data_IF_365626310495
#
_entry.id   IF_365626310495
#
_cell.length_a   1.000
_cell.length_b   1.000
_cell.length_c   1.000
_cell.angle_alpha   90.00
_cell.angle_beta   90.00
_cell.angle_gamma   90.00
#
_symmetry.space_group_name_H-M   'P 1'
#
loop_
_entity.id
_entity.type
_entity.pdbx_description
1 polymer ?
#
# COMPACT_ATOMS: atom_id res chain seq x y z
N UNK A 1 18.64 -32.24 49.91
CA UNK A 1 18.68 -31.06 49.62
C UNK A 1 18.21 -30.89 48.21
N UNK A 2 17.51 -30.18 47.60
CA UNK A 2 17.84 -29.95 45.97
C UNK A 2 18.48 -28.86 45.40
N UNK A 3 19.34 -29.03 44.41
CA UNK A 3 20.06 -27.91 43.79
C UNK A 3 19.43 -27.65 42.70
N UNK A 4 19.57 -26.20 41.79
CA UNK A 4 19.42 -26.01 40.42
C UNK A 4 20.72 -26.91 39.85
N UNK A 5 20.31 -27.33 38.82
CA UNK A 5 21.23 -28.18 37.67
C UNK A 5 21.54 -27.09 36.80
N UNK A 6 21.86 -25.68 36.82
CA UNK A 6 22.54 -24.72 36.02
C UNK A 6 23.12 -23.49 36.57
N UNK A 7 22.80 -23.40 37.75
CA UNK A 7 23.23 -22.69 38.85
C UNK A 7 23.72 -23.17 40.09
N UNK A 8 23.79 -24.43 40.52
CA UNK A 8 23.97 -24.80 41.88
C UNK A 8 23.28 -24.36 42.87
N UNK A 9 22.74 -23.05 43.03
CA UNK A 9 21.61 -22.56 43.99
C UNK A 9 20.59 -23.64 44.90
N UNK A 10 20.40 -23.71 46.01
CA UNK A 10 19.81 -24.57 46.76
C UNK A 10 18.56 -24.43 46.68
N UNK A 11 17.56 -25.35 46.35
CA UNK A 11 15.88 -25.01 46.28
C UNK A 11 15.33 -25.91 47.56
N UNK A 12 14.63 -25.26 48.08
CA UNK A 12 13.54 -25.55 49.62
C UNK A 12 12.53 -26.64 49.53
N UNK A 13 12.26 -26.06 47.96
CA UNK A 13 11.06 -27.46 47.43
C UNK A 13 11.18 -28.07 45.95
N UNK A 14 10.27 -28.89 45.71
CA UNK A 14 10.68 -28.75 44.32
C UNK A 14 9.58 -27.73 43.50
N UNK A 15 10.29 -26.82 43.14
CA UNK A 15 10.01 -26.16 42.00
C UNK A 15 10.12 -25.81 40.61
N UNK A 16 9.20 -26.07 39.59
CA UNK A 16 9.36 -26.30 37.64
C UNK A 16 10.38 -25.24 37.73
N UNK A 17 11.02 -23.94 38.35
CA UNK A 17 12.09 -22.56 38.07
C UNK A 17 12.74 -22.84 39.02
N UNK A 18 14.09 -22.44 38.48
CA UNK A 18 14.91 -22.08 39.86
C UNK A 18 14.75 -20.38 40.52
N UNK A 19 14.42 -19.71 41.11
CA UNK A 19 14.07 -18.42 41.93
C UNK A 19 15.41 -17.54 41.54
N UNK A 20 16.66 -18.19 41.85
CA UNK A 20 17.80 -17.52 41.43
C UNK A 20 18.04 -17.24 40.07
N UNK A 21 17.80 -18.36 38.86
CA UNK A 21 18.15 -18.25 37.39
C UNK A 21 17.54 -18.03 36.52
N UNK A 22 15.75 -18.77 36.72
CA UNK A 22 15.10 -18.89 36.13
C UNK A 22 15.27 -20.08 35.15
N UNK A 23 16.00 -20.96 35.74
CA UNK A 23 16.11 -22.39 34.89
C UNK A 23 14.71 -22.76 34.96
N UNK A 24 14.17 -24.03 34.55
CA UNK A 24 13.42 -24.70 34.58
C UNK A 24 14.17 -26.05 35.14
N UNK A 25 13.31 -26.67 36.15
CA UNK A 25 13.94 -27.64 36.54
C UNK A 25 13.29 -29.00 36.41
N UNK A 26 13.18 -30.23 36.28
CA UNK A 26 12.87 -31.60 35.99
C UNK A 26 11.75 -31.71 37.33
N UNK A 27 10.68 -32.12 37.07
CA UNK A 27 9.81 -32.60 38.15
C UNK A 27 10.03 -34.29 37.92
N UNK A 28 10.44 -34.31 39.34
CA UNK A 28 10.59 -36.13 39.60
C UNK A 28 9.67 -36.69 40.54
N UNK A 29 9.37 -37.93 39.73
CA UNK A 29 8.67 -39.10 40.29
C UNK A 29 9.31 -40.34 40.06
N UNK A 30 9.68 -41.35 40.98
CA UNK A 30 10.48 -42.46 41.42
C UNK A 30 10.91 -43.24 39.93
N UNK A 31 12.49 -43.95 40.71
CA UNK A 31 13.18 -44.75 39.59
C UNK A 31 12.58 -45.88 39.61
N UNK A 32 12.89 -46.44 37.98
CA UNK A 32 13.44 -47.67 37.90
C UNK A 32 13.80 -48.02 36.82
N UNK A 33 14.85 -49.07 36.49
CA UNK A 33 15.29 -49.55 35.59
C UNK A 33 14.87 -50.70 34.99
N UNK A 34 15.37 -51.07 32.97
CA UNK A 34 16.60 -51.83 33.05
C UNK A 34 16.93 -51.34 31.78
N UNK A 35 18.09 -51.64 30.80
CA UNK A 35 18.51 -52.44 29.82
C UNK A 35 18.25 -51.71 28.01
N UNK A 36 19.45 -52.04 27.34
CA UNK A 36 19.40 -51.68 25.99
C UNK A 36 18.60 -52.49 25.14
N UNK A 37 18.22 -52.22 24.14
CA UNK A 37 19.04 -52.20 22.08
C UNK A 37 18.56 -51.15 21.47
N UNK A 38 19.07 -51.20 20.33
CA UNK A 38 19.21 -50.45 18.95
C UNK A 38 18.00 -50.41 18.14
N UNK A 39 17.78 -49.70 17.33
CA UNK A 39 17.65 -49.48 15.85
C UNK A 39 16.66 -47.83 15.59
N UNK A 40 17.14 -47.37 14.51
CA UNK A 40 17.11 -45.94 14.04
C UNK A 40 15.93 -46.50 13.31
N UNK A 41 14.75 -45.34 13.17
CA UNK A 41 13.60 -44.69 12.70
C UNK A 41 13.43 -43.29 12.28
N UNK A 42 13.16 -42.79 11.17
CA UNK A 42 13.16 -41.73 10.77
C UNK A 42 12.25 -40.43 11.92
N UNK A 43 12.00 -39.08 11.46
CA UNK A 43 11.64 -38.10 12.06
C UNK A 43 10.99 -37.20 11.21
N UNK A 44 9.20 -37.34 11.40
CA UNK A 44 8.58 -36.15 11.18
C UNK A 44 8.93 -34.70 11.62
N UNK A 45 9.00 -33.73 10.47
CA UNK A 45 8.96 -32.22 10.56
C UNK A 45 7.99 -31.41 11.78
N UNK A 46 9.09 -31.20 12.96
CA UNK A 46 7.87 -30.85 14.16
C UNK A 46 7.65 -29.37 13.00
N UNK A 47 6.54 -28.65 13.04
CA UNK A 47 5.16 -27.39 13.19
C UNK A 47 5.57 -26.45 13.83
N UNK A 48 6.94 -25.21 13.67
CA UNK A 48 6.99 -24.83 15.52
C UNK A 48 5.54 -23.20 15.13
N UNK A 49 4.85 -23.87 16.17
CA UNK A 49 3.36 -23.00 16.64
C UNK A 49 4.59 -21.70 16.66
N UNK A 50 3.60 -20.61 15.47
CA UNK A 50 3.55 -18.95 15.91
C UNK A 50 3.68 -18.48 17.50
N UNK A 51 4.42 -18.02 18.28
CA UNK A 51 3.74 -16.75 19.12
C UNK A 51 3.89 -15.55 19.11
N UNK A 52 2.79 -14.90 19.30
CA UNK A 52 2.47 -13.68 19.03
C UNK A 52 3.36 -12.83 19.55
N UNK A 53 4.01 -11.94 18.73
CA UNK A 53 4.94 -10.90 18.96
C UNK A 53 4.78 -9.66 20.32
N UNK A 54 5.73 -9.85 21.10
CA UNK A 54 5.27 -7.94 21.73
C UNK A 54 4.98 -7.24 21.40
N UNK A 55 3.84 -6.74 21.49
CA UNK A 55 3.50 -5.53 20.91
C UNK A 55 4.29 -4.24 20.50
N UNK A 56 5.18 -3.56 21.19
CA UNK A 56 6.19 -2.88 21.05
C UNK A 56 7.31 -3.32 19.83
N UNK A 57 7.36 -4.95 19.47
CA UNK A 57 8.28 -5.12 18.32
C UNK A 57 7.01 -5.35 16.89
N UNK A 58 5.62 -5.25 17.21
CA UNK A 58 4.77 -5.15 16.36
C UNK A 58 5.32 -3.54 15.42
N UNK A 59 5.10 -2.60 16.77
CA UNK A 59 4.80 -0.98 16.03
C UNK A 59 6.23 -0.66 15.98
N UNK A 60 7.49 -1.42 16.41
CA UNK A 60 8.67 -1.07 15.39
C UNK A 60 8.86 -1.28 14.44
N UNK A 61 8.67 -2.98 14.30
CA UNK A 61 8.72 -3.30 12.92
C UNK A 61 8.26 -2.46 11.76
N UNK A 62 6.88 -2.17 12.17
CA UNK A 62 5.74 -1.42 11.32
C UNK A 62 6.49 0.05 11.14
N UNK A 63 7.49 0.54 11.87
CA UNK A 63 8.00 1.93 11.86
C UNK A 63 9.24 1.61 10.84
N UNK A 64 9.88 0.35 10.62
CA UNK A 64 10.78 -0.07 10.01
C UNK A 64 10.36 0.06 8.35
N UNK A 65 9.57 -1.02 8.07
CA UNK A 65 8.34 -0.77 7.34
C UNK A 65 7.83 0.43 6.32
N UNK A 66 8.23 1.17 7.20
CA UNK A 66 7.68 2.77 6.45
C UNK A 66 8.58 3.45 5.90
N UNK A 67 10.21 3.40 6.98
CA UNK A 67 11.27 4.17 6.32
C UNK A 67 11.55 3.37 4.90
N UNK A 68 11.69 1.87 4.99
CA UNK A 68 12.11 1.06 3.64
C UNK A 68 11.42 1.35 2.46
N UNK A 69 9.68 2.17 2.30
CA UNK A 69 8.90 2.29 1.44
C UNK A 69 9.22 3.77 1.62
N UNK A 70 9.86 4.49 2.16
CA UNK A 70 9.99 6.01 1.88
C UNK A 70 10.95 6.16 1.37
N UNK A 71 12.41 5.40 1.54
CA UNK A 71 14.22 5.40 0.81
C UNK A 71 13.72 4.52 -0.58
N UNK A 72 12.68 3.58 -0.67
CA UNK A 72 12.35 2.95 -1.87
C UNK A 72 11.52 4.28 -2.98
N UNK A 73 11.09 4.99 -2.15
CA UNK A 73 10.32 6.00 -3.49
C UNK A 73 11.26 7.21 -3.49
N UNK A 74 12.32 7.52 -3.05
CA UNK A 74 13.74 8.37 -3.27
C UNK A 74 14.64 7.40 -3.97
N UNK A 75 14.69 6.20 -3.73
CA UNK A 75 15.52 5.66 -4.86
C UNK A 75 15.17 5.62 -6.12
N UNK A 76 13.57 5.84 -6.41
CA UNK A 76 13.02 5.87 -8.30
C UNK A 76 13.23 7.42 -8.05
N UNK A 77 14.55 8.32 -8.59
CA UNK A 77 14.88 9.25 -8.62
C UNK A 77 13.18 10.89 -8.69
N UNK A 78 13.59 12.10 -7.95
CA UNK A 78 12.14 12.52 -8.56
C UNK A 78 11.70 13.19 -9.79
N UNK A 79 10.75 12.73 -10.59
CA UNK A 79 9.98 13.32 -11.85
C UNK A 79 9.65 14.97 -11.58
N UNK A 80 10.39 15.82 -12.33
CA UNK A 80 9.68 17.27 -12.06
C UNK A 80 8.08 17.10 -12.17
N UNK A 81 7.55 18.48 -11.79
CA UNK A 81 5.90 18.68 -12.15
C UNK A 81 5.46 18.21 -13.57
N UNK A 82 6.65 19.08 -14.55
CA UNK A 82 6.28 19.27 -16.12
C UNK A 82 6.27 17.50 -16.61
N UNK A 83 7.65 17.12 -16.23
CA UNK A 83 8.08 15.88 -16.47
C UNK A 83 6.76 14.39 -16.21
N UNK A 84 6.21 14.70 -15.08
CA UNK A 84 5.68 13.99 -14.86
C UNK A 84 4.01 14.01 -14.97
N UNK A 85 3.64 15.39 -15.49
CA UNK A 85 2.53 15.61 -16.17
C UNK A 85 2.61 14.94 -17.64
N UNK A 86 3.98 15.30 -18.47
CA UNK A 86 3.61 14.77 -19.45
C UNK A 86 3.57 13.36 -19.38
N UNK A 87 4.12 12.50 -18.53
CA UNK A 87 4.46 11.17 -18.67
C UNK A 87 3.34 11.04 -18.53
N UNK A 88 2.49 11.42 -17.18
CA UNK A 88 0.98 10.88 -17.54
C UNK A 88 0.22 10.68 -18.15
N UNK A 89 0.17 12.20 -18.86
CA UNK A 89 -0.67 12.17 -20.52
C UNK A 89 -0.25 11.03 -21.73
N UNK A 90 1.48 11.17 -21.84
CA UNK A 90 1.55 10.16 -22.61
C UNK A 90 0.90 8.67 -22.38
N UNK A 91 0.83 8.38 -21.00
CA UNK A 91 0.41 6.95 -20.76
C UNK A 91 -0.97 7.24 -20.34
N UNK A 92 -1.50 7.96 -20.85
CA UNK A 92 -3.02 8.12 -20.96
C UNK A 92 -4.09 6.74 -21.07
N UNK A 93 -3.40 5.56 -22.26
CA UNK A 93 -4.13 4.67 -22.49
C UNK A 93 -3.38 3.27 -21.52
N UNK A 94 -2.29 3.06 -20.57
CA UNK A 94 -1.74 2.43 -20.18
C UNK A 94 -2.87 2.20 -18.50
N UNK A 95 -3.55 1.25 -18.78
CA UNK A 95 -4.03 1.02 -17.54
C UNK A 95 -3.89 -0.80 -16.91
N UNK A 96 -2.40 -1.44 -17.54
CA UNK A 96 -2.19 -2.36 -16.44
C UNK A 96 -0.62 -2.53 -16.26
N UNK A 97 0.41 -1.25 -16.06
CA UNK A 97 1.59 -1.18 -15.56
C UNK A 97 1.27 -0.84 -14.06
N UNK A 98 2.14 -1.43 -13.70
CA UNK A 98 2.18 -1.13 -11.59
C UNK A 98 2.44 0.53 -11.87
N UNK A 99 2.56 1.52 -11.44
CA UNK A 99 3.07 2.85 -11.41
C UNK A 99 3.15 2.84 -9.53
N UNK A 100 4.46 2.94 -9.12
CA UNK A 100 5.46 2.81 -7.47
C UNK A 100 5.27 4.26 -6.97
N UNK A 101 5.75 5.01 -8.38
CA UNK A 101 6.47 6.73 -8.03
C UNK A 101 4.91 7.51 -7.74
N UNK A 102 5.17 7.74 -6.43
CA UNK A 102 3.60 8.47 -6.11
C UNK A 102 3.78 10.21 -6.40
N UNK A 103 4.96 10.66 -6.73
CA UNK A 103 5.46 12.14 -6.72
C UNK A 103 4.94 12.25 -8.43
N UNK A 104 4.80 11.01 -9.25
CA UNK A 104 4.33 11.00 -10.38
C UNK A 104 2.74 10.99 -10.53
N UNK A 105 1.94 10.61 -10.16
CA UNK A 105 0.52 10.61 -9.53
C UNK A 105 0.20 12.20 -9.29
N UNK A 106 0.67 12.71 -7.97
CA UNK A 106 0.30 13.96 -7.41
C UNK A 106 0.33 15.08 -8.34
N UNK A 107 1.56 15.02 -8.99
CA UNK A 107 2.22 16.13 -9.89
C UNK A 107 1.29 16.02 -11.02
N UNK A 108 0.46 14.63 -11.87
CA UNK A 108 -0.18 14.40 -12.77
C UNK A 108 -1.20 15.04 -12.83
N UNK A 109 -1.82 15.16 -11.09
CA UNK A 109 -3.27 15.18 -10.94
C UNK A 109 -3.53 16.72 -10.79
N UNK A 110 -2.20 17.51 -10.17
CA UNK A 110 -2.29 18.81 -9.87
C UNK A 110 -2.12 19.37 -11.22
N UNK A 111 -1.46 18.72 -12.56
CA UNK A 111 -1.57 19.14 -13.60
C UNK A 111 -2.56 19.39 -14.74
N UNK A 112 -3.48 18.48 -14.29
CA UNK A 112 -4.80 17.96 -14.81
C UNK A 112 -6.06 18.95 -14.59
N UNK A 113 -5.46 19.30 -13.06
CA UNK A 113 -6.38 20.36 -12.32
C UNK A 113 -6.19 21.75 -12.91
N UNK A 114 -5.05 21.95 -12.79
CA UNK A 114 -4.61 23.04 -13.13
C UNK A 114 -4.91 23.56 -15.15
N UNK A 115 -5.04 22.36 -15.42
CA UNK A 115 -5.48 22.86 -17.41
C UNK A 115 -6.96 22.54 -17.22
N UNK A 116 -7.18 21.77 -16.74
CA UNK A 116 -9.21 21.57 -16.13
C UNK A 116 -9.49 23.04 -15.33
N UNK A 117 -9.15 23.71 -14.77
CA UNK A 117 -9.88 25.03 -14.33
C UNK A 117 -9.68 25.60 -15.71
N UNK A 118 -8.37 25.97 -16.44
CA UNK A 118 -7.86 26.76 -17.38
C UNK A 118 -9.62 26.67 -18.72
N UNK A 119 -9.37 25.18 -18.80
CA UNK A 119 -10.43 25.15 -19.64
C UNK A 119 -12.23 25.10 -19.57
N UNK A 120 -12.10 25.01 -18.27
CA UNK A 120 -13.04 25.44 -17.65
C UNK A 120 -13.78 27.21 -17.53
N UNK A 121 -12.49 27.77 -16.98
CA UNK A 121 -12.56 29.59 -17.62
C UNK A 121 -13.15 29.54 -18.98
N UNK A 122 -12.44 29.59 -19.82
CA UNK A 122 -12.32 29.29 -21.38
C UNK A 122 -13.90 28.94 -21.71
N UNK A 123 -14.79 27.78 -21.08
CA UNK A 123 -15.93 27.15 -21.87
C UNK A 123 -16.63 28.26 -21.17
N UNK A 124 -16.71 28.94 -19.38
CA UNK A 124 -17.83 29.86 -18.76
C UNK A 124 -17.74 31.43 -19.81
N UNK A 125 -16.23 31.77 -20.47
CA UNK A 125 -16.45 33.08 -21.24
C UNK A 125 -17.35 32.47 -22.19
N UNK A 126 -16.68 31.43 -23.08
CA UNK A 126 -17.66 31.01 -24.23
C UNK A 126 -19.20 31.23 -24.28
N UNK A 127 -19.94 30.41 -23.38
CA UNK A 127 -20.85 30.35 -23.29
C UNK A 127 -21.87 31.65 -22.72
N UNK A 128 -21.01 32.47 -22.02
CA UNK A 128 -21.35 33.59 -21.67
C UNK A 128 -21.45 34.73 -22.56
N UNK A 129 -20.67 35.02 -23.47
CA UNK A 129 -20.37 36.02 -24.49
C UNK A 129 -20.83 35.39 -25.30
N UNK A 130 -20.89 34.58 -26.42
CA UNK A 130 -21.91 33.69 -27.79
C UNK A 130 -22.74 33.32 -27.23
N UNK A 131 -23.30 33.05 -26.00
CA UNK A 131 -24.76 32.48 -26.05
C UNK A 131 -25.56 33.63 -25.65
N UNK A 132 -25.20 34.89 -26.05
CA UNK A 132 -26.28 36.49 -26.10
C UNK A 132 -26.22 36.54 -27.12
N UNK A 133 -25.52 36.17 -28.07
CA UNK A 133 -25.41 36.54 -29.91
C UNK A 133 -27.00 35.77 -30.44
N UNK A 134 -27.25 34.83 -29.82
CA UNK A 134 -28.87 34.05 -30.50
C UNK A 134 -28.02 33.15 -31.38
N UNK A 135 -28.96 32.79 -32.40
CA UNK A 135 -28.83 31.61 -33.20
C UNK A 135 -27.64 31.58 -34.08
N UNK A 136 -27.13 32.88 -34.65
CA UNK A 136 -26.45 32.86 -35.84
C UNK A 136 -25.13 32.71 -35.71
N UNK A 137 -24.76 32.48 -33.86
CA UNK A 137 -23.44 32.66 -33.41
C UNK A 137 -23.09 31.39 -33.16
N UNK A 138 -23.87 30.54 -33.63
CA UNK A 138 -23.93 29.06 -32.76
C UNK A 138 -23.37 28.04 -33.25
N UNK A 139 -22.99 27.82 -34.46
CA UNK A 139 -22.06 26.82 -35.02
C UNK A 139 -20.65 26.30 -34.55
N UNK A 140 -20.03 28.02 -34.89
CA UNK A 140 -18.30 28.05 -34.12
C UNK A 140 -18.61 27.57 -32.99
N UNK A 141 -19.15 28.07 -32.08
CA UNK A 141 -18.91 28.53 -30.97
C UNK A 141 -19.68 26.62 -30.15
N UNK A 142 -20.67 26.03 -31.04
CA UNK A 142 -20.99 24.67 -30.60
C UNK A 142 -19.59 23.53 -31.02
N UNK A 143 -19.21 24.04 -31.88
CA UNK A 143 -17.70 23.25 -32.42
C UNK A 143 -16.78 23.48 -31.75
N UNK A 144 -15.79 24.23 -31.32
CA UNK A 144 -15.50 24.94 -30.22
C UNK A 144 -15.54 23.99 -28.71
N UNK A 145 -16.96 23.82 -27.99
CA UNK A 145 -17.48 23.04 -27.41
C UNK A 145 -17.00 22.09 -27.10
N UNK A 146 -17.21 21.18 -28.56
CA UNK A 146 -17.09 19.88 -28.86
C UNK A 146 -15.53 19.91 -28.37
N UNK A 147 -15.21 20.42 -29.13
CA UNK A 147 -13.09 20.26 -28.80
C UNK A 147 -13.01 20.60 -27.52
N UNK A 148 -13.34 20.94 -26.65
CA UNK A 148 -13.39 21.42 -24.91
C UNK A 148 -13.43 20.16 -24.73
N UNK A 149 -15.30 19.70 -24.86
CA UNK A 149 -15.64 18.30 -24.02
C UNK A 149 -14.53 17.49 -24.24
N UNK A 150 -14.36 17.01 -25.43
CA UNK A 150 -13.22 15.97 -26.14
C UNK A 150 -11.91 15.89 -25.20
N UNK A 151 -10.94 17.20 -25.10
CA UNK A 151 -9.86 17.71 -24.22
C UNK A 151 -10.43 16.89 -23.01
N UNK A 152 -11.17 17.48 -22.52
CA UNK A 152 -11.70 17.36 -20.96
C UNK A 152 -11.70 16.07 -20.64
N UNK A 153 -12.81 14.90 -21.17
CA UNK A 153 -12.80 13.42 -21.29
C UNK A 153 -11.42 12.77 -21.55
N UNK A 154 -10.37 12.95 -22.26
CA UNK A 154 -9.25 12.86 -22.53
C UNK A 154 -8.57 13.33 -21.04
N UNK A 155 -8.34 14.13 -20.45
CA UNK A 155 -7.63 14.67 -19.19
C UNK A 155 -8.29 13.70 -18.12
N UNK A 156 -9.80 13.23 -18.22
CA UNK A 156 -10.27 12.39 -17.15
C UNK A 156 -9.96 11.29 -17.55
N UNK A 157 -9.67 10.32 -18.64
CA UNK A 157 -9.32 9.26 -19.33
C UNK A 157 -7.74 9.30 -18.45
N UNK A 158 -6.96 9.97 -18.48
CA UNK A 158 -5.20 9.86 -18.34
C UNK A 158 -5.49 10.10 -16.79
N UNK A 159 -6.28 10.58 -16.11
CA UNK A 159 -6.63 10.41 -14.03
C UNK A 159 -6.47 9.27 -13.92
N UNK A 160 -8.02 8.03 -14.42
CA UNK A 160 -8.52 6.93 -14.92
C UNK A 160 -7.41 6.15 -14.34
N UNK A 161 -6.56 6.09 -15.99
CA UNK A 161 -5.50 5.09 -15.78
C UNK A 161 -4.46 5.44 -14.76
N UNK A 162 -4.27 7.01 -14.26
CA UNK A 162 -3.06 6.88 -13.48
C UNK A 162 -3.45 6.50 -12.07
N UNK A 163 -4.37 6.29 -11.70
CA UNK A 163 -5.77 5.79 -10.59
C UNK A 163 -5.28 3.98 -10.75
N UNK A 164 -5.81 3.84 -11.77
CA UNK A 164 -5.66 2.36 -12.39
C UNK A 164 -4.31 1.46 -11.88
N UNK A 165 -3.27 2.15 -12.46
CA UNK A 165 -1.72 1.83 -12.92
C UNK A 165 -1.41 1.92 -11.02
N UNK A 166 -1.69 2.57 -10.18
CA UNK A 166 -1.36 3.03 -8.84
C UNK A 166 -2.40 1.95 -7.88
N UNK A 167 -3.33 1.66 -8.21
CA UNK A 167 -3.90 0.85 -7.92
C UNK A 167 -3.64 -0.93 -8.22
N UNK A 168 -3.10 -1.14 -9.44
CA UNK A 168 -2.70 -2.26 -9.36
C UNK A 168 -1.00 -2.77 -8.46
N UNK A 169 -0.61 -1.32 -8.40
CA UNK A 169 1.02 -1.06 -7.36
C UNK A 169 0.22 -1.63 -5.92
N UNK A 170 -0.71 -1.14 -5.49
CA UNK A 170 -1.38 -1.74 -4.56
C UNK A 170 -1.80 -2.49 -3.61
N UNK A 171 -1.83 -3.98 -5.16
CA UNK A 171 -2.44 -5.00 -5.48
C UNK A 171 -3.78 -5.36 -5.41
N UNK A 172 -4.68 -4.26 -5.76
CA UNK A 172 -5.84 -4.13 -5.75
C UNK A 172 -6.46 -3.79 -7.34
N UNK A 173 -7.68 -4.29 -7.25
CA UNK A 173 -8.63 -4.22 -8.83
C UNK A 173 -8.59 -3.20 -9.52
N UNK A 174 -8.07 -3.09 -10.11
CA UNK A 174 -7.77 -1.62 -10.89
C UNK A 174 -9.33 -1.33 -11.25
N UNK A 175 -10.26 -2.04 -11.29
CA UNK A 175 -11.72 -1.56 -11.78
C UNK A 175 -11.87 -0.59 -10.82
N UNK A 176 -11.81 -1.08 -9.42
CA UNK A 176 -12.23 0.50 -8.52
C UNK A 176 -12.04 1.39 -8.90
N UNK A 177 -10.93 1.47 -9.94
CA UNK A 177 -10.76 2.92 -10.55
C UNK A 177 -12.29 4.03 -11.00
N UNK A 178 -13.01 3.22 -11.54
CA UNK A 178 -14.44 3.68 -11.95
C UNK A 178 -14.82 4.69 -11.04
N UNK A 179 -14.38 4.33 -9.68
CA UNK A 179 -15.18 4.35 -8.48
C UNK A 179 -14.75 6.13 -8.58
N UNK A 180 -13.97 6.25 -8.64
CA UNK A 180 -13.53 7.86 -8.93
C UNK A 180 -14.64 9.29 -9.69
N UNK A 181 -15.02 8.11 -10.23
CA UNK A 181 -16.89 9.21 -10.71
C UNK A 181 -17.30 9.34 -10.25
N UNK A 182 -18.00 8.72 -9.13
CA UNK A 182 -19.23 8.89 -7.86
C UNK A 182 -18.40 9.71 -6.93
N UNK A 183 -18.91 10.58 -6.49
CA UNK A 183 -18.21 12.11 -5.88
C UNK A 183 -17.96 11.72 -4.20
N UNK A 184 -19.48 11.05 -3.98
CA UNK A 184 -18.74 10.03 -2.66
C UNK A 184 -17.97 9.44 -2.09
N UNK A 185 -17.88 8.15 -3.31
CA UNK A 185 -16.91 7.16 -3.34
C UNK A 185 -15.70 7.56 -3.84
N UNK A 186 -15.16 8.50 -4.49
CA UNK A 186 -13.77 8.92 -4.36
C UNK A 186 -13.18 9.48 -3.52
N UNK A 187 -13.93 9.48 -2.05
CA UNK A 187 -13.31 9.64 -1.19
C UNK A 187 -12.58 8.51 -0.57
N UNK A 188 -12.78 6.92 -0.58
CA UNK A 188 -12.39 5.99 -0.95
C UNK A 188 -10.84 5.48 -1.47
N UNK A 189 -11.57 6.03 -2.95
CA UNK A 189 -9.81 5.84 -4.01
C UNK A 189 -8.94 6.63 -3.32
N UNK A 190 -9.70 8.10 -2.97
CA UNK A 190 -8.39 9.46 -2.22
C UNK A 190 -7.79 8.42 -0.97
N UNK A 191 -8.48 8.02 -0.14
CA UNK A 191 -7.93 7.05 0.96
C UNK A 191 -6.69 6.03 0.59
N UNK A 192 -7.08 5.36 -0.56
CA UNK A 192 -6.18 4.40 -1.26
C UNK A 192 -5.33 5.14 -1.99
N UNK A 193 -5.01 5.69 -2.62
CA UNK A 193 -4.09 6.62 -3.27
C UNK A 193 -3.38 7.36 -2.54
N UNK A 194 -3.52 7.81 -1.11
CA UNK A 194 -2.77 8.45 0.26
C UNK A 194 -1.96 7.03 0.82
N UNK A 195 -2.34 5.98 0.99
CA UNK A 195 -1.56 4.70 1.57
C UNK A 195 -0.15 4.35 0.62
N UNK A 196 0.88 4.46 1.34
CA UNK A 196 1.87 4.25 1.08
C UNK A 196 2.27 2.82 0.67
N UNK A 197 1.75 1.54 1.24
CA UNK A 197 2.32 -0.39 1.46
C UNK A 197 1.27 -0.51 0.38
N UNK A 198 2.15 -1.43 -0.16
CA UNK A 198 1.42 -2.26 -1.27
C UNK A 198 0.69 -3.21 -0.38
N UNK A 199 -0.81 -3.53 -0.40
CA UNK A 199 -1.47 -4.54 1.04
C UNK A 199 -1.95 -5.81 0.53
N UNK A 200 -0.39 -5.82 -0.61
CA UNK A 200 0.05 -7.56 -0.81
C UNK A 200 0.64 -8.16 0.56
N UNK A 201 0.28 -8.96 1.08
CA UNK A 201 0.82 -10.01 1.87
C UNK A 201 1.74 -10.71 1.31
N UNK A 202 3.14 -10.46 1.59
CA UNK A 202 3.97 -11.53 1.21
C UNK A 202 4.20 -12.84 1.91
N UNK A 203 2.91 -13.55 1.81
CA UNK A 203 2.74 -14.84 2.25
C UNK A 203 1.94 -15.77 1.37
N UNK A 204 2.40 -15.89 -0.25
CA UNK A 204 2.33 -17.24 -1.01
C UNK A 204 3.89 -17.37 -1.23
#
# INVERSE_FOLDING_TARGET
MLYCTKCGHQLTTATKFCPACGAAQPASAPQSTTTNTTQPTAAPTQTAASQPAPPLKVAQNRWQAWQDATEAETAQGPLSFIDSTKYGISHWRDFKTAESRRGVFWWLTLGITVLGIGVEIVFLILTSVFGALGALGSLLVVVLIFILVAASLVAEVALLSAIARRLIYLGKNPWLCLLSLVIFANLYIFYLLIITNPTTNRAA
#
